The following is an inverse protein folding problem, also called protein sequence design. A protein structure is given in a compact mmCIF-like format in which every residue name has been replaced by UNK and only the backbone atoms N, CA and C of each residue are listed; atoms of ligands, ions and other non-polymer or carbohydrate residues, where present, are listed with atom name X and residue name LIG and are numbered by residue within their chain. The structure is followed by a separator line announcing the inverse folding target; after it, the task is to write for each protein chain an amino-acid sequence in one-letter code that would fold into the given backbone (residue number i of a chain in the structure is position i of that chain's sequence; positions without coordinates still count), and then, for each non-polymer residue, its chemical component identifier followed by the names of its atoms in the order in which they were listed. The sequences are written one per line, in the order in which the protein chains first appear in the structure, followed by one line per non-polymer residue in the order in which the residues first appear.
data_IF_949742332402
#
_entry.id   IF_949742332402
#
_cell.length_a   1.000
_cell.length_b   1.000
_cell.length_c   1.000
_cell.angle_alpha   90.00
_cell.angle_beta   90.00
_cell.angle_gamma   90.00
#
_symmetry.space_group_name_H-M   'P 1'
#
loop_
_entity.id
_entity.type
_entity.pdbx_description
1 polymer ?
#
# COMPACT_ATOMS: atom_id res chain seq x y z
N UNK A 1 -10.40 5.65 23.91
CA UNK A 1 -10.48 3.95 24.59
C UNK A 1 -10.88 2.94 24.32
N UNK A 2 -11.68 2.67 23.18
CA UNK A 2 -12.31 1.74 22.73
C UNK A 2 -10.84 1.18 21.25
N UNK A 3 -10.36 2.27 20.46
CA UNK A 3 -9.69 2.28 19.56
C UNK A 3 -8.17 1.57 19.96
N UNK A 4 -8.06 1.85 21.57
CA UNK A 4 -6.70 1.37 22.07
C UNK A 4 -6.80 -0.22 22.59
N UNK A 5 -8.14 -0.27 22.58
CA UNK A 5 -8.55 -1.90 22.96
C UNK A 5 -8.23 -2.72 21.88
N UNK A 6 -9.04 -2.03 21.14
CA UNK A 6 -9.21 -3.06 19.63
C UNK A 6 -7.81 -3.27 19.60
N UNK A 7 -6.96 -2.15 19.17
CA UNK A 7 -5.52 -2.05 18.68
C UNK A 7 -4.99 -2.89 19.52
N UNK A 8 -4.91 -2.98 20.91
CA UNK A 8 -3.73 -4.17 21.50
C UNK A 8 -4.68 -5.62 21.24
N UNK A 9 -5.78 -5.99 21.35
CA UNK A 9 -6.34 -7.22 20.36
C UNK A 9 -5.65 -7.59 19.03
N UNK A 10 -5.54 -6.30 18.52
CA UNK A 10 -5.33 -6.95 16.88
C UNK A 10 -3.53 -7.34 16.75
N UNK A 11 -2.93 -6.34 17.15
CA UNK A 11 -1.22 -6.63 17.76
C UNK A 11 -0.92 -7.42 18.31
N UNK A 12 -1.90 -8.19 19.54
CA UNK A 12 -1.35 -9.56 19.95
C UNK A 12 -1.60 -10.73 18.95
N UNK A 13 -2.65 -10.79 18.21
CA UNK A 13 -3.24 -11.23 17.18
C UNK A 13 -2.36 -11.52 16.01
N UNK A 14 -1.57 -10.37 15.72
CA UNK A 14 -0.90 -10.15 14.25
C UNK A 14 0.59 -10.68 15.23
N UNK A 15 1.30 -10.74 16.07
CA UNK A 15 2.48 -11.54 16.90
C UNK A 15 2.16 -12.31 16.58
N UNK A 16 1.31 -13.09 17.08
CA UNK A 16 1.31 -14.71 16.91
C UNK A 16 0.96 -14.96 15.78
N UNK A 17 0.22 -15.20 14.54
CA UNK A 17 0.68 -15.19 13.12
C UNK A 17 1.97 -15.08 13.00
N UNK A 18 2.68 -14.00 13.03
CA UNK A 18 3.86 -13.86 12.62
C UNK A 18 4.82 -14.93 13.29
N UNK A 19 4.62 -15.05 14.25
CA UNK A 19 5.37 -16.45 15.25
C UNK A 19 5.53 -17.72 14.62
N UNK A 20 4.28 -17.70 14.45
CA UNK A 20 4.19 -18.95 13.83
C UNK A 20 4.53 -19.27 12.44
N UNK A 21 3.89 -18.13 11.79
CA UNK A 21 4.17 -18.37 9.70
C UNK A 21 5.61 -17.71 9.58
N UNK A 22 6.00 -16.92 10.34
CA UNK A 22 6.95 -15.80 9.84
C UNK A 22 7.10 -15.40 8.77
N UNK A 23 5.31 -15.38 7.99
CA UNK A 23 4.56 -14.30 7.53
C UNK A 23 4.44 -12.71 7.89
N UNK A 24 4.17 -11.63 7.04
CA UNK A 24 3.22 -10.61 7.18
C UNK A 24 1.84 -11.02 7.69
N UNK A 25 1.71 -10.53 8.80
CA UNK A 25 0.66 -10.72 9.65
C UNK A 25 -1.02 -10.68 8.72
N UNK A 26 -0.76 -9.19 8.08
CA UNK A 26 -1.77 -9.28 6.57
C UNK A 26 -1.55 -9.41 5.52
N UNK A 27 -1.50 -9.95 4.59
CA UNK A 27 -1.33 -9.61 3.08
C UNK A 27 -2.84 -9.62 2.44
N UNK A 28 -3.16 -8.46 2.91
CA UNK A 28 -4.62 -7.76 1.81
C UNK A 28 -3.97 -8.36 0.20
N UNK A 29 -4.45 -9.66 -0.72
CA UNK A 29 -4.16 -9.67 -1.31
C UNK A 29 -2.16 -9.98 -1.93
N UNK A 30 -1.49 -10.85 -0.67
CA UNK A 30 -0.30 -11.63 -0.38
C UNK A 30 0.61 -10.39 -1.45
N UNK A 31 0.65 -9.25 -0.91
CA UNK A 31 1.74 -8.45 -1.92
C UNK A 31 3.27 -8.56 -0.80
N UNK A 32 3.22 -8.90 0.14
CA UNK A 32 4.25 -8.94 1.16
C UNK A 32 4.93 -10.59 1.44
N UNK A 33 4.49 -11.33 0.67
CA UNK A 33 4.79 -12.93 0.79
C UNK A 33 6.33 -13.30 0.11
N UNK A 34 7.01 -11.95 -0.95
CA UNK A 34 8.12 -12.07 -1.00
C UNK A 34 9.07 -11.25 -0.96
N UNK A 35 8.74 -10.43 0.30
CA UNK A 35 10.04 -10.14 0.95
C UNK A 35 10.65 -10.58 1.99
N UNK A 36 12.06 -10.74 2.09
CA UNK A 36 13.22 -10.93 2.95
C UNK A 36 12.86 -10.72 4.15
N UNK A 37 12.19 -9.70 4.41
CA UNK A 37 11.16 -9.42 6.14
C UNK A 37 10.25 -9.22 5.56
N UNK A 38 9.35 -9.97 6.56
CA UNK A 38 8.06 -9.60 6.18
C UNK A 38 7.69 -8.01 6.88
N UNK A 39 6.47 -7.54 6.44
CA UNK A 39 6.26 -5.96 6.55
C UNK A 39 5.14 -6.16 7.61
N UNK A 40 5.19 -5.49 8.82
CA UNK A 40 4.08 -5.64 9.56
C UNK A 40 2.78 -4.27 8.82
N UNK A 41 2.11 -4.75 7.96
CA UNK A 41 1.23 -4.03 7.49
C UNK A 41 -0.13 -3.65 8.74
N UNK A 42 -0.36 -2.76 8.47
CA UNK A 42 -1.61 -1.92 9.37
C UNK A 42 -2.51 -2.11 7.94
N UNK A 43 -3.96 -2.82 7.67
CA UNK A 43 -5.00 -3.33 6.74
C UNK A 43 -5.70 -2.79 7.44
N UNK A 44 -6.08 -0.61 6.82
CA UNK A 44 -7.55 -0.48 7.50
C UNK A 44 -8.54 0.39 6.27
N UNK A 45 -9.12 -0.57 5.86
CA UNK A 45 -9.98 -0.20 4.44
C UNK A 45 -11.08 0.89 5.16
N UNK A 46 -11.21 1.23 6.53
CA UNK A 46 -11.78 2.21 6.92
C UNK A 46 -11.27 3.67 6.77
N UNK A 47 -9.97 3.51 6.52
CA UNK A 47 -9.44 4.92 5.99
C UNK A 47 -9.86 5.44 4.86
N UNK A 48 -10.91 4.95 4.01
CA UNK A 48 -11.67 5.62 3.13
C UNK A 48 -12.79 6.07 3.77
N UNK A 49 -13.49 5.72 4.76
CA UNK A 49 -15.19 5.76 4.90
C UNK A 49 -14.53 7.30 6.62
N UNK A 50 -13.17 7.76 7.20
CA UNK A 50 -13.04 8.22 8.08
C UNK A 50 -12.36 9.77 7.23
N UNK A 51 -12.64 11.33 8.03
CA UNK A 51 -11.92 12.06 7.86
C UNK A 51 -10.98 11.78 8.29
N UNK A 52 -10.12 13.21 7.49
CA UNK A 52 -8.79 13.38 8.13
C UNK A 52 -8.50 13.18 9.42
N UNK A 53 -9.17 14.86 10.05
CA UNK A 53 -9.14 14.50 11.55
C UNK A 53 -9.38 13.36 12.35
N UNK A 54 -10.18 12.77 12.12
CA UNK A 54 -10.39 11.63 12.58
C UNK A 54 -9.45 10.33 12.63
N UNK A 55 -8.83 10.46 11.57
CA UNK A 55 -7.65 9.69 10.77
C UNK A 55 -6.50 10.13 12.17
N UNK A 56 -6.22 11.72 11.89
CA UNK A 56 -5.39 12.40 12.86
C UNK A 56 -5.58 12.01 14.59
N UNK A 57 -6.81 11.98 14.77
CA UNK A 57 -7.18 11.95 15.96
C UNK A 57 -7.39 10.26 16.96
N UNK A 58 -7.76 9.34 16.28
CA UNK A 58 -7.59 8.20 16.73
C UNK A 58 -7.00 6.93 16.05
N UNK A 59 -6.21 7.35 14.45
CA UNK A 59 -5.51 5.63 13.87
C UNK A 59 -3.90 6.31 13.83
N UNK A 60 -3.98 7.74 13.79
CA UNK A 60 -2.55 8.27 13.56
C UNK A 60 -1.25 7.37 14.96
N UNK A 61 -1.91 8.07 16.22
CA UNK A 61 -1.48 7.43 17.46
C UNK A 61 -0.99 6.25 17.12
N UNK A 62 -1.51 5.39 17.00
CA UNK A 62 -1.70 3.77 16.66
C UNK A 62 -0.58 3.04 15.84
N UNK A 63 -0.70 4.15 14.24
CA UNK A 63 0.75 3.85 13.51
C UNK A 63 1.70 4.57 13.59
N UNK A 64 1.34 5.48 14.16
CA UNK A 64 3.09 5.95 14.80
C UNK A 64 3.51 4.86 16.19
N UNK A 65 2.98 4.57 17.20
CA UNK A 65 3.41 3.73 18.12
C UNK A 65 4.08 2.20 17.20
N UNK A 66 3.11 1.64 15.85
CA UNK A 66 3.56 0.68 15.92
C UNK A 66 4.40 0.65 14.86
N UNK A 67 5.04 1.84 14.03
CA UNK A 67 5.96 2.15 13.28
C UNK A 67 7.20 1.95 14.03
N UNK A 68 7.29 2.70 15.29
CA UNK A 68 8.38 2.21 16.42
C UNK A 68 8.62 0.96 16.41
N UNK A 69 7.63 0.21 16.73
CA UNK A 69 7.48 -0.82 17.47
C UNK A 69 8.00 -2.05 16.53
N UNK A 70 7.71 -2.01 15.26
CA UNK A 70 7.48 -3.13 14.31
C UNK A 70 8.30 -2.47 12.90
N UNK A 71 9.54 -3.39 12.53
CA UNK A 71 9.83 -3.02 11.53
C UNK A 71 10.61 -3.94 10.33
N UNK A 72 9.90 -3.59 9.48
CA UNK A 72 9.44 -2.87 8.47
C UNK A 72 8.28 -2.88 8.40
N UNK A 73 7.87 -1.34 8.67
CA UNK A 73 6.28 -0.95 8.93
C UNK A 73 5.30 -0.38 7.44
N UNK A 74 3.83 -0.69 7.50
CA UNK A 74 3.31 -0.33 6.29
C UNK A 74 2.10 0.10 6.48
N UNK A 75 1.41 0.41 5.94
CA UNK A 75 -0.35 0.56 5.74
C UNK A 75 -0.79 0.19 4.17
N UNK A 76 -1.74 -0.39 4.35
CA UNK A 76 -2.83 -0.76 2.81
C UNK A 76 -4.08 0.34 3.18
N UNK A 77 -3.65 1.13 2.09
CA UNK A 77 -4.74 2.14 1.67
C UNK A 77 -5.78 1.30 0.57
N UNK A 78 -6.39 1.20 1.20
CA UNK A 78 -7.99 0.38 0.09
C UNK A 78 -8.95 1.75 -1.11
N UNK A 79 -9.07 2.87 -1.16
CA UNK A 79 -9.36 3.87 -1.50
C UNK A 79 -8.38 4.74 -2.88
N UNK A 80 -9.50 4.93 -3.56
CA UNK A 80 -8.82 6.08 -4.39
C UNK A 80 -8.40 7.29 -4.35
N UNK A 81 -7.85 8.01 -3.06
CA UNK A 81 -8.15 9.29 -2.32
C UNK A 81 -6.51 8.95 -1.39
N UNK A 82 -5.67 8.04 -1.13
CA UNK A 82 -4.73 7.95 -0.16
C UNK A 82 -3.80 9.19 0.36
N UNK A 83 -3.82 10.20 -0.91
CA UNK A 83 -3.17 10.81 -0.96
C UNK A 83 -3.79 12.28 0.07
N UNK A 84 -4.80 12.49 0.38
CA UNK A 84 -5.86 13.59 1.32
C UNK A 84 -5.12 12.99 2.80
N UNK A 85 -4.50 11.62 2.90
CA UNK A 85 -3.72 11.75 4.57
C UNK A 85 -2.40 11.61 4.06
N UNK A 86 -1.78 12.08 3.04
CA UNK A 86 -0.17 12.35 2.65
C UNK A 86 0.33 12.74 4.09
N UNK A 87 -0.38 14.24 4.88
CA UNK A 87 0.17 15.09 5.80
C UNK A 87 0.64 14.45 7.05
N UNK A 88 -0.58 13.33 6.97
CA UNK A 88 -0.77 12.63 8.27
C UNK A 88 0.30 11.50 8.02
N UNK A 89 0.34 10.31 7.18
CA UNK A 89 1.56 9.47 6.91
C UNK A 89 2.42 9.87 7.27
N UNK A 90 2.85 11.17 6.59
CA UNK A 90 4.37 11.80 6.78
C UNK A 90 4.86 12.45 8.22
N UNK A 91 3.75 12.26 9.33
CA UNK A 91 4.11 12.26 10.88
C UNK A 91 4.63 10.30 11.57
N UNK A 92 4.14 9.65 10.54
CA UNK A 92 4.72 8.25 11.12
C UNK A 92 6.36 8.20 11.39
N UNK A 93 6.98 7.80 12.21
CA UNK A 93 8.41 7.89 12.31
C UNK A 93 8.90 6.83 11.46
N UNK A 94 8.48 5.74 11.17
CA UNK A 94 9.02 4.69 10.10
C UNK A 94 8.17 4.16 9.47
N UNK A 95 7.13 4.78 7.96
CA UNK A 95 6.45 4.22 7.32
C UNK A 95 7.47 3.52 6.27
N UNK A 96 8.15 2.52 6.31
CA UNK A 96 8.33 2.05 5.51
C UNK A 96 7.89 1.66 4.36
N UNK A 97 6.32 1.15 3.79
CA UNK A 97 5.91 0.55 2.97
C UNK A 97 4.48 1.64 3.16
N UNK A 98 3.96 1.63 1.74
CA UNK A 98 2.24 2.17 1.79
C UNK A 98 1.75 1.35 0.84
N UNK A 99 0.86 0.59 0.54
CA UNK A 99 0.14 -0.08 -0.06
C UNK A 99 -0.88 1.13 -0.84
N UNK A 100 -0.52 1.31 -2.15
CA UNK A 100 -1.04 2.81 -2.95
C UNK A 100 -2.69 1.98 -3.06
N UNK A 101 -3.84 2.51 -2.66
CA UNK A 101 -5.39 2.29 -3.60
C UNK A 101 -5.04 2.73 -5.39
N UNK A 102 -5.92 2.54 -6.25
CA UNK A 102 -5.66 3.02 -7.67
C UNK A 102 -6.44 4.41 -7.36
N UNK A 103 -5.58 5.15 -7.96
CA UNK A 103 -6.08 6.57 -8.29
C UNK A 103 -5.89 7.61 -7.09
N UNK A 104 -4.79 7.29 -6.62
CA UNK A 104 -3.85 8.16 -5.81
C UNK A 104 -2.85 8.87 -6.53
N UNK A 105 -2.92 10.16 -5.82
CA UNK A 105 -1.77 11.22 -6.41
C UNK A 105 -0.45 10.61 -6.09
N UNK A 106 -0.21 9.98 -6.52
CA UNK A 106 1.63 9.30 -6.82
C UNK A 106 2.51 10.36 -6.65
N UNK A 107 2.38 11.47 -6.89
CA UNK A 107 3.49 12.68 -6.79
C UNK A 107 3.33 13.30 -5.68
N UNK A 108 1.97 13.79 -5.47
CA UNK A 108 1.66 14.14 -3.61
C UNK A 108 2.07 13.26 -2.86
N UNK A 109 1.56 11.78 -2.85
CA UNK A 109 2.57 11.24 -1.73
C UNK A 109 3.83 11.38 -1.74
N UNK A 110 4.75 11.30 -2.72
CA UNK A 110 5.97 10.77 -2.60
C UNK A 110 7.14 12.35 -2.28
N UNK A 111 5.83 13.23 -2.85
CA UNK A 111 6.29 14.72 -2.19
C UNK A 111 6.36 14.63 -0.36
N UNK A 112 5.35 14.05 0.09
CA UNK A 112 5.26 13.81 1.66
C UNK A 112 5.99 12.80 2.37
N UNK A 113 5.95 11.53 1.14
CA UNK A 113 6.59 10.31 1.54
C UNK A 113 8.31 9.86 0.67
N UNK A 114 8.89 10.66 0.59
CA UNK A 114 10.28 10.61 0.03
C UNK A 114 11.14 8.83 0.18
N UNK A 115 11.35 8.37 1.69
CA UNK A 115 11.74 7.53 1.41
C UNK A 115 10.69 5.88 1.78
N UNK A 116 9.65 6.49 1.27
CA UNK A 116 8.60 5.60 1.79
C UNK A 116 8.62 4.49 0.43
N UNK A 117 8.58 3.27 0.61
CA UNK A 117 8.32 2.41 -0.99
C UNK A 117 6.81 2.00 -0.94
N UNK A 118 6.39 3.09 -2.42
CA UNK A 118 5.14 3.00 -2.56
C UNK A 118 4.25 1.83 -3.82
N UNK A 119 4.17 1.14 -3.09
CA UNK A 119 3.33 0.03 -3.81
C UNK A 119 1.73 0.21 -4.61
N UNK A 120 2.06 0.43 -5.93
CA UNK A 120 1.01 1.02 -6.57
C UNK A 120 0.05 0.10 -7.38
N UNK A 121 -1.21 0.17 -7.34
CA UNK A 121 -1.96 -0.89 -7.43
C UNK A 121 -2.44 -0.33 -8.59
N UNK A 122 -2.79 -1.24 -9.67
CA UNK A 122 -3.12 -1.16 -10.78
C UNK A 122 -4.68 -1.71 -10.74
N UNK A 123 -5.69 -0.50 -11.20
CA UNK A 123 -7.51 -0.53 -11.39
C UNK A 123 -7.71 -1.94 -12.03
N UNK A 124 -8.35 -3.06 -11.52
CA UNK A 124 -8.80 -4.16 -12.33
C UNK A 124 -9.89 -3.77 -13.42
N UNK A 125 -10.50 -2.75 -13.73
CA UNK A 125 -11.32 -2.23 -14.56
C UNK A 125 -10.60 -2.06 -15.53
N UNK A 126 -9.48 -1.43 -15.45
CA UNK A 126 -8.67 -0.54 -16.76
C UNK A 126 -7.89 -1.63 -17.30
N UNK A 127 -7.00 -2.69 -16.49
CA UNK A 127 -6.99 -3.40 -16.80
C UNK A 127 -7.26 -4.60 -17.94
N UNK A 128 -8.94 -4.47 -17.46
CA UNK A 128 -9.70 -5.33 -18.26
C UNK A 128 -9.87 -4.53 -19.89
N UNK A 129 -10.32 -2.87 -19.61
CA UNK A 129 -10.24 -2.48 -20.46
C UNK A 129 -9.48 -1.70 -21.32
N UNK A 130 -8.20 -1.17 -21.17
CA UNK A 130 -6.78 -0.79 -21.74
C UNK A 130 -6.75 -1.89 -22.64
N UNK A 131 -5.73 -1.44 -23.96
CA UNK A 131 -4.93 -1.95 -25.04
C UNK A 131 -3.66 -2.22 -23.71
N UNK A 132 -2.86 -3.01 -24.67
CA UNK A 132 -1.38 -3.31 -24.49
C UNK A 132 -0.75 -1.59 -24.25
N UNK A 133 -0.89 -0.86 -25.42
CA UNK A 133 -0.25 -0.14 -25.02
C UNK A 133 -0.79 1.22 -24.10
N UNK A 134 -1.89 1.28 -23.74
CA UNK A 134 -2.33 2.07 -22.93
C UNK A 134 -1.77 1.84 -21.13
N UNK A 135 -1.85 0.22 -21.03
CA UNK A 135 -1.41 -0.43 -19.70
C UNK A 135 0.14 0.40 -20.01
N UNK A 136 0.81 0.14 -20.66
CA UNK A 136 2.32 0.75 -20.64
C UNK A 136 2.55 2.26 -20.19
N UNK A 137 2.00 2.76 -21.14
CA UNK A 137 1.60 4.12 -20.75
C UNK A 137 1.44 4.83 -19.53
N UNK A 138 0.46 4.28 -19.24
CA UNK A 138 0.32 4.44 -17.70
C UNK A 138 0.76 3.70 -16.19
N UNK A 139 1.61 2.41 -16.73
CA UNK A 139 2.33 2.01 -15.77
C UNK A 139 3.56 3.41 -15.81
N UNK A 140 4.27 3.82 -17.01
CA UNK A 140 5.31 4.53 -16.96
C UNK A 140 4.82 5.80 -16.76
N UNK A 141 4.11 6.46 -16.72
CA UNK A 141 3.09 7.34 -16.03
C UNK A 141 3.33 7.34 -14.60
N UNK A 142 2.98 6.40 -14.24
CA UNK A 142 3.14 6.21 -12.42
C UNK A 142 3.75 5.71 -12.21
N UNK A 143 5.54 5.40 -12.86
CA UNK A 143 6.29 5.06 -12.13
C UNK A 143 7.16 7.03 -12.00
N UNK A 144 6.80 7.28 -13.17
CA UNK A 144 7.26 8.59 -13.13
C UNK A 144 6.99 9.62 -12.36
N UNK A 145 5.55 9.77 -12.08
CA UNK A 145 5.14 10.23 -11.25
C UNK A 145 5.47 9.76 -9.78
N UNK A 146 5.65 8.82 -9.06
CA UNK A 146 6.12 8.41 -8.10
C UNK A 146 8.25 8.86 -7.99
N UNK A 147 8.80 9.37 -8.85
CA UNK A 147 9.79 10.68 -8.64
C UNK A 147 11.33 9.42 -8.03
N UNK A 148 11.11 8.41 -7.86
CA UNK A 148 12.08 7.08 -7.36
C UNK A 148 11.16 5.69 -7.70
N UNK A 149 12.23 5.25 -9.14
CA UNK A 149 11.92 3.93 -9.52
C UNK A 149 12.45 2.63 -8.20
N UNK A 150 13.51 3.19 -7.26
CA UNK A 150 13.82 2.15 -6.56
C UNK A 150 12.78 1.96 -4.99
N UNK A 151 11.97 2.93 -5.07
CA UNK A 151 10.79 3.09 -3.79
C UNK A 151 9.15 2.86 -4.64
N UNK A 152 9.35 2.12 -5.67
CA UNK A 152 7.75 2.04 -6.29
C UNK A 152 7.67 0.60 -6.87
N UNK A 153 6.79 0.35 -6.36
CA UNK A 153 6.59 -1.12 -6.89
C UNK A 153 4.83 -1.10 -7.88
N UNK A 154 4.84 -1.78 -8.99
CA UNK A 154 3.55 -1.65 -9.37
C UNK A 154 2.75 -2.88 -8.83
N UNK A 155 1.26 -3.26 -8.48
CA UNK A 155 0.66 -4.37 -8.08
C UNK A 155 -0.71 -4.59 -8.97
N UNK A 156 -1.06 -5.82 -9.71
CA UNK A 156 -2.15 -6.28 -9.85
C UNK A 156 -2.76 -7.05 -8.75
N UNK A 157 -3.89 -6.44 -8.61
CA UNK A 157 -4.64 -7.69 -7.94
C UNK A 157 -5.95 -7.75 -8.47
N UNK A 158 -7.15 -8.70 -7.69
CA UNK A 158 -8.13 -9.01 -8.31
C UNK A 158 -8.51 -8.72 -9.98
N UNK A 159 -7.52 -9.64 -10.66
CA UNK A 159 -7.31 -9.66 -11.88
C UNK A 159 -8.35 -10.50 -12.04
N UNK A 160 -9.28 -10.67 -13.39
CA UNK A 160 -10.29 -11.07 -13.63
C UNK A 160 -9.79 -12.08 -14.74
N UNK A 161 -10.14 -13.64 -15.14
CA UNK A 161 -9.93 -14.13 -16.45
C UNK A 161 -9.55 -13.68 -17.54
N UNK A 162 -10.18 -12.79 -17.48
CA UNK A 162 -10.39 -12.24 -19.31
C UNK A 162 -9.04 -11.26 -19.26
N UNK A 163 -8.33 -10.97 -18.30
CA UNK A 163 -6.75 -10.19 -18.77
C UNK A 163 -5.83 -11.46 -18.98
N UNK A 164 -5.71 -10.96 -20.17
CA UNK A 164 -4.72 -11.82 -21.07
C UNK A 164 -3.19 -12.19 -20.73
N UNK A 165 -2.28 -13.42 -20.86
CA UNK A 165 -1.19 -13.39 -20.66
C UNK A 165 0.05 -12.40 -21.65
N UNK A 166 -0.83 -11.59 -22.37
CA UNK A 166 -0.25 -10.26 -23.29
C UNK A 166 -0.12 -9.03 -22.68
N UNK A 167 -1.32 -9.23 -21.85
CA UNK A 167 -1.42 -8.05 -20.96
C UNK A 167 -0.78 -7.95 -20.07
N UNK A 168 -0.78 -9.05 -19.58
CA UNK A 168 0.53 -9.72 -18.10
C UNK A 168 2.12 -9.34 -18.37
N UNK A 169 2.60 -9.87 -19.38
CA UNK A 169 3.41 -9.37 -20.00
C UNK A 169 3.72 -8.25 -19.94
N UNK A 170 3.15 -7.43 -20.60
CA UNK A 170 2.91 -6.14 -20.98
C UNK A 170 3.19 -5.44 -19.64
N UNK A 171 2.37 -5.32 -18.33
CA UNK A 171 2.75 -5.11 -17.27
C UNK A 171 3.90 -5.28 -16.40
N UNK A 172 4.54 -6.40 -16.67
CA UNK A 172 6.01 -6.68 -16.13
C UNK A 172 7.31 -6.38 -17.27
N UNK A 173 7.31 -6.29 -17.95
CA UNK A 173 7.93 -6.25 -19.06
C UNK A 173 8.21 -4.13 -18.71
N UNK A 174 7.13 -3.35 -18.84
CA UNK A 174 6.87 -2.06 -18.31
C UNK A 174 7.49 -1.79 -17.11
N UNK A 175 7.25 -2.48 -15.99
CA UNK A 175 8.13 -2.02 -14.51
C UNK A 175 9.30 -2.14 -14.07
N UNK A 176 9.98 -3.34 -15.19
CA UNK A 176 11.02 -3.50 -14.83
C UNK A 176 11.44 -2.28 -16.10
N UNK A 177 11.83 -1.13 -16.95
CA UNK A 177 11.96 -0.46 -17.46
C UNK A 177 12.28 0.57 -16.51
#
# INVERSE_FOLDING_TARGET
AYFYSIARVVERFFSYIYSETKTTSISVNRVACLLEKPVYIHSECSHTMISEDDYRSFLLPIDMEWSEKYRPYGIHYCGKDPHRHAANFAEIPHLDFLDVGWGGDVKTLREYLPDTFLNIRLNPVELNGYSKDELARMIKERVTQSGNPNLTGICCINMDAEVTDEKLATIFRTAEQ
#
